data_IF_963090002293
#
_entry.id   IF_963090002293
#
_cell.length_a   1.000
_cell.length_b   1.000
_cell.length_c   1.000
_cell.angle_alpha   90.00
_cell.angle_beta   90.00
_cell.angle_gamma   90.00
#
_symmetry.space_group_name_H-M   'P 1'
#
loop_
_entity.id
_entity.type
_entity.pdbx_description
1 polymer ?
#
# COMPACT_ATOMS: atom_id res chain seq x y z
N UNK A 1 -3.93 -1.72 15.48
CA UNK A 1 -2.94 -0.81 16.15
C UNK A 1 -2.64 0.45 15.34
N UNK A 2 -3.14 1.32 15.86
CA UNK A 2 -2.64 2.95 14.41
C UNK A 2 -1.19 3.16 14.76
N UNK A 3 -0.56 2.99 13.96
CA UNK A 3 0.83 3.44 13.56
C UNK A 3 1.15 4.71 13.70
N UNK A 4 0.00 5.92 12.65
CA UNK A 4 -0.06 7.29 13.16
C UNK A 4 -0.88 7.66 14.31
N UNK A 5 0.26 8.39 15.28
CA UNK A 5 -0.12 8.98 16.36
C UNK A 5 -0.51 10.13 16.37
N UNK A 6 0.65 11.05 15.64
CA UNK A 6 0.06 12.27 15.18
C UNK A 6 0.27 13.12 13.98
N UNK A 7 -0.73 13.74 13.57
CA UNK A 7 -0.49 14.54 11.99
C UNK A 7 -0.12 16.15 12.97
N UNK A 8 0.70 16.81 12.08
CA UNK A 8 1.21 18.01 12.45
C UNK A 8 1.13 18.78 11.42
N UNK A 9 0.20 20.12 11.24
CA UNK A 9 0.16 20.52 9.88
C UNK A 9 0.80 21.96 10.32
N UNK A 10 1.50 22.60 9.28
CA UNK A 10 2.58 23.51 9.61
C UNK A 10 2.37 24.26 8.45
N UNK A 11 1.24 25.31 8.04
CA UNK A 11 1.04 26.02 6.63
C UNK A 11 0.90 27.01 6.46
N UNK A 12 1.63 27.94 7.24
CA UNK A 12 2.22 29.24 7.18
C UNK A 12 3.61 29.41 6.61
N UNK A 13 3.78 30.44 5.58
CA UNK A 13 4.82 30.85 5.21
C UNK A 13 6.40 31.04 6.73
N UNK A 14 7.33 30.95 6.48
CA UNK A 14 8.17 30.90 7.10
C UNK A 14 8.55 32.71 7.87
N UNK A 15 8.42 33.36 8.82
CA UNK A 15 8.24 34.38 9.76
C UNK A 15 7.63 35.11 9.07
N UNK A 16 6.17 34.59 8.94
CA UNK A 16 4.75 35.53 8.24
C UNK A 16 4.36 36.14 9.80
N UNK A 17 3.92 37.59 9.46
CA UNK A 17 3.69 37.97 10.19
C UNK A 17 1.99 38.07 10.88
N UNK A 18 2.16 38.33 11.85
CA UNK A 18 -0.09 38.01 12.37
C UNK A 18 -0.53 38.46 11.71
N UNK A 19 -0.57 39.32 10.88
CA UNK A 19 -1.84 39.59 9.70
C UNK A 19 -1.78 39.02 8.46
N UNK A 20 -0.60 38.65 8.10
CA UNK A 20 -0.42 37.42 7.12
C UNK A 20 -0.65 36.00 7.53
N UNK A 21 -0.17 35.75 8.45
CA UNK A 21 -1.40 34.21 9.40
C UNK A 21 -2.52 34.73 9.27
N UNK A 22 -3.60 35.90 10.11
CA UNK A 22 -4.74 35.96 10.03
C UNK A 22 -5.43 35.65 8.57
N UNK A 23 -4.64 36.57 7.64
CA UNK A 23 -5.18 36.90 6.15
C UNK A 23 -5.01 35.00 5.65
N UNK A 24 -3.98 34.38 5.79
CA UNK A 24 -4.17 32.61 5.52
C UNK A 24 -4.97 31.99 5.92
N UNK A 25 -5.18 32.57 7.30
CA UNK A 25 -6.35 31.03 8.20
C UNK A 25 -7.83 31.97 7.74
N UNK A 26 -7.67 32.85 7.02
CA UNK A 26 -9.18 33.09 6.45
C UNK A 26 -9.45 32.44 4.84
N UNK A 27 -8.21 32.88 4.24
CA UNK A 27 -8.22 31.69 3.23
C UNK A 27 -8.07 30.43 2.82
N UNK A 28 -7.31 29.85 4.23
CA UNK A 28 -7.18 28.36 3.75
C UNK A 28 -8.11 27.40 5.20
N UNK A 29 -8.44 28.10 6.00
CA UNK A 29 -8.56 27.94 7.50
C UNK A 29 -9.80 26.78 7.75
N UNK A 30 -10.74 26.86 6.51
CA UNK A 30 -11.89 26.24 6.43
C UNK A 30 -11.81 24.76 6.08
N UNK A 31 -10.98 24.43 5.14
CA UNK A 31 -10.51 23.35 4.76
C UNK A 31 -9.55 22.55 5.94
N UNK A 32 -8.13 23.11 6.68
CA UNK A 32 -7.75 22.82 7.86
C UNK A 32 -8.45 22.22 8.75
N UNK A 33 -9.84 23.17 9.09
CA UNK A 33 -10.50 22.62 10.03
C UNK A 33 -11.41 21.18 9.66
N UNK A 34 -11.82 20.96 8.31
CA UNK A 34 -12.76 20.08 7.64
C UNK A 34 -11.56 18.95 8.05
N UNK A 35 -10.29 19.00 7.31
CA UNK A 35 -9.46 17.86 7.59
C UNK A 35 -9.34 17.50 9.02
N UNK A 36 -8.89 18.35 10.32
CA UNK A 36 -8.87 17.96 11.22
C UNK A 36 -9.92 17.34 12.11
N UNK A 37 -11.07 17.69 11.81
CA UNK A 37 -12.67 17.47 12.03
C UNK A 37 -12.75 15.69 11.60
N UNK A 38 -12.24 15.38 9.95
CA UNK A 38 -12.36 14.29 9.32
C UNK A 38 -11.64 12.81 10.38
N UNK A 39 -10.44 13.72 10.58
CA UNK A 39 -9.29 13.05 11.66
C UNK A 39 -9.78 12.46 12.87
N UNK A 40 -10.23 13.44 13.23
CA UNK A 40 -10.74 13.69 15.17
C UNK A 40 -11.75 12.53 14.95
N UNK A 41 -12.80 12.53 13.90
CA UNK A 41 -13.87 11.45 13.60
C UNK A 41 -13.56 10.10 13.41
N UNK A 42 -12.67 10.34 12.30
CA UNK A 42 -12.78 8.68 12.07
C UNK A 42 -11.30 8.06 12.98
N UNK A 43 -10.69 8.68 14.12
CA UNK A 43 -10.41 8.10 15.32
C UNK A 43 -10.82 7.69 16.01
N UNK A 44 -12.12 8.40 15.92
CA UNK A 44 -12.75 8.13 17.01
C UNK A 44 -13.74 6.91 16.95
N UNK A 45 -14.13 6.69 15.80
CA UNK A 45 -15.22 5.49 15.06
C UNK A 45 -14.14 4.63 15.39
N UNK A 46 -12.68 4.48 14.56
CA UNK A 46 -11.86 2.89 14.73
C UNK A 46 -11.62 2.93 16.00
N UNK A 47 -11.38 3.59 17.22
CA UNK A 47 -11.29 3.18 18.66
C UNK A 47 -12.31 2.73 19.54
N UNK A 48 -14.12 3.03 18.72
CA UNK A 48 -15.18 2.97 19.31
C UNK A 48 -15.26 1.16 18.38
N UNK A 49 -14.44 1.17 17.02
CA UNK A 49 -14.85 -0.04 16.46
C UNK A 49 -13.74 -1.36 17.11
N UNK A 50 -12.89 -1.16 17.45
CA UNK A 50 -11.94 -1.52 18.41
C UNK A 50 -12.01 -2.15 19.52
N UNK A 51 -12.77 -1.37 20.40
CA UNK A 51 -13.70 -1.54 21.46
C UNK A 51 -14.85 -2.82 21.52
N UNK A 52 -15.56 -2.52 20.54
CA UNK A 52 -16.51 -3.39 20.21
C UNK A 52 -16.33 -4.68 19.76
N UNK A 53 -15.11 -4.85 18.85
CA UNK A 53 -14.75 -6.27 18.30
C UNK A 53 -13.52 -6.74 20.01
N UNK A 54 -12.97 -6.05 20.96
CA UNK A 54 -12.40 -6.77 21.68
C UNK A 54 -13.39 -7.48 22.63
N UNK A 55 -14.76 -7.62 22.61
CA UNK A 55 -15.28 -8.79 23.17
C UNK A 55 -15.51 -10.05 22.44
N UNK A 56 -15.09 -10.21 21.56
CA UNK A 56 -14.97 -11.04 20.45
C UNK A 56 -13.57 -11.54 20.66
N UNK A 57 -12.78 -12.92 21.07
CA UNK A 57 -11.77 -13.15 21.38
C UNK A 57 -10.57 -12.55 20.31
N UNK A 58 -10.20 -12.08 20.47
CA UNK A 58 -8.94 -11.42 19.39
C UNK A 58 -7.66 -12.52 19.37
N UNK A 59 -7.46 -13.21 17.99
CA UNK A 59 -6.58 -14.28 18.17
C UNK A 59 -5.04 -14.14 18.79
N UNK A 60 -4.43 -14.27 19.58
CA UNK A 60 -3.45 -13.91 20.69
C UNK A 60 -2.55 -14.25 20.07
N UNK A 61 -2.25 -14.49 18.12
CA UNK A 61 -1.08 -14.72 17.22
C UNK A 61 -1.23 -13.63 16.24
N UNK A 62 -2.40 -13.03 16.44
CA UNK A 62 -2.48 -11.40 15.45
C UNK A 62 -1.43 -10.48 16.08
N UNK A 63 -1.66 -10.32 17.26
CA UNK A 63 -1.07 -9.61 18.28
C UNK A 63 0.97 -9.84 18.49
N UNK A 64 1.31 -10.74 18.36
CA UNK A 64 2.16 -11.50 18.41
C UNK A 64 3.31 -11.06 16.92
N UNK A 65 1.89 -11.55 15.80
CA UNK A 65 2.90 -10.82 14.73
C UNK A 65 3.18 -9.83 14.22
N UNK A 66 2.03 -8.80 14.82
CA UNK A 66 2.26 -7.53 14.62
C UNK A 66 3.54 -6.83 15.82
N UNK A 67 3.88 -7.05 17.06
CA UNK A 67 4.55 -7.14 17.87
C UNK A 67 5.73 -7.49 17.10
N UNK A 68 6.02 -8.43 16.80
CA UNK A 68 7.50 -9.10 16.32
C UNK A 68 8.00 -8.16 15.42
N UNK A 69 6.69 -7.63 14.20
CA UNK A 69 7.20 -6.64 13.24
C UNK A 69 7.64 -5.38 13.33
N UNK A 70 7.33 -4.96 14.63
CA UNK A 70 7.60 -3.33 15.50
C UNK A 70 8.71 -3.30 15.90
N UNK A 71 9.81 -4.99 16.19
CA UNK A 71 10.86 -4.33 17.41
C UNK A 71 11.72 -3.67 16.55
N UNK A 72 11.95 -2.94 15.10
CA UNK A 72 13.11 -2.40 14.40
C UNK A 72 12.40 -1.64 14.41
N UNK A 73 11.18 -0.64 14.53
CA UNK A 73 11.03 0.83 13.67
C UNK A 73 10.88 1.51 14.69
N UNK A 74 12.07 2.13 15.73
CA UNK A 74 12.49 3.19 16.55
C UNK A 74 12.30 4.62 15.78
N UNK A 75 12.35 4.43 14.78
CA UNK A 75 12.54 5.98 14.44
C UNK A 75 11.80 6.88 13.74
N UNK A 76 10.63 7.22 14.05
CA UNK A 76 9.30 7.95 13.65
C UNK A 76 8.44 7.58 15.15
N UNK A 77 8.09 8.63 15.55
CA UNK A 77 7.39 8.68 16.83
C UNK A 77 6.13 8.86 16.71
N UNK A 78 5.37 7.84 14.99
CA UNK A 78 4.39 8.06 14.52
C UNK A 78 3.42 9.32 14.11
N UNK A 79 4.53 10.44 13.77
CA UNK A 79 4.11 11.82 13.45
C UNK A 79 3.92 11.99 11.98
N UNK A 80 3.50 12.00 11.29
CA UNK A 80 3.12 12.96 9.72
C UNK A 80 3.04 14.56 9.83
N UNK A 81 3.94 14.70 8.93
CA UNK A 81 3.66 16.67 9.09
C UNK A 81 3.10 16.43 7.16
N UNK A 82 2.11 17.73 7.59
CA UNK A 82 1.59 18.45 6.50
C UNK A 82 2.00 19.83 6.21
N UNK A 83 3.05 20.32 5.45
CA UNK A 83 3.16 21.02 5.25
C UNK A 83 2.80 21.99 3.67
N UNK A 84 2.91 23.51 3.31
CA UNK A 84 2.51 24.05 2.39
C UNK A 84 4.16 24.89 1.55
N UNK A 85 4.44 25.01 2.51
CA UNK A 85 6.33 25.71 2.35
C UNK A 85 7.40 24.44 2.14
N UNK A 86 7.89 24.89 0.73
CA UNK A 86 9.00 24.34 0.04
C UNK A 86 10.55 23.97 1.29
N UNK A 87 10.74 25.34 1.57
CA UNK A 87 12.25 25.06 2.20
C UNK A 87 11.47 24.20 3.90
N UNK A 88 10.12 24.29 4.52
CA UNK A 88 10.12 23.72 5.49
C UNK A 88 10.32 22.14 4.89
N UNK A 89 9.14 22.09 4.01
CA UNK A 89 9.46 20.41 3.50
C UNK A 89 10.60 19.69 3.42
N UNK A 90 11.73 20.66 2.97
CA UNK A 90 13.19 20.15 2.91
C UNK A 90 13.95 19.93 4.27
N UNK A 91 13.91 20.88 5.00
CA UNK A 91 14.03 21.11 6.11
C UNK A 91 13.90 19.80 6.90
N UNK A 92 12.51 18.78 7.20
CA UNK A 92 11.88 18.02 7.47
C UNK A 92 12.29 16.70 7.12
N UNK A 93 12.38 16.74 5.46
CA UNK A 93 12.97 15.95 4.65
C UNK A 93 14.43 15.42 5.16
N UNK A 94 15.35 16.35 5.39
CA UNK A 94 16.56 15.59 5.65
C UNK A 94 16.94 15.63 7.27
N UNK A 95 15.86 15.72 7.79
CA UNK A 95 15.56 14.90 9.58
C UNK A 95 14.78 13.72 9.82
N UNK A 96 14.93 13.43 7.81
CA UNK A 96 14.11 12.00 8.05
C UNK A 96 12.67 11.90 8.05
N UNK A 97 11.78 12.95 8.22
CA UNK A 97 10.80 13.39 8.97
C UNK A 97 9.80 12.95 7.97
N UNK A 98 8.70 12.15 8.01
CA UNK A 98 7.51 11.85 6.67
C UNK A 98 6.41 13.53 6.65
N UNK A 99 6.55 13.30 5.49
CA UNK A 99 6.33 14.85 4.70
C UNK A 99 5.05 14.55 3.60
N UNK A 100 3.67 15.29 4.40
CA UNK A 100 2.94 15.00 2.59
C UNK A 100 2.86 16.90 2.72
N UNK A 101 2.84 16.79 1.29
CA UNK A 101 2.83 18.68 0.88
C UNK A 101 1.65 19.17 0.24
N UNK A 102 0.53 20.09 0.90
CA UNK A 102 -0.51 20.61 0.21
C UNK A 102 0.09 21.64 -0.73
N UNK A 103 -0.28 21.65 -1.87
CA UNK A 103 -0.56 22.54 -2.86
C UNK A 103 -1.23 23.00 -3.31
N UNK A 104 -1.57 24.31 -3.56
CA UNK A 104 -2.53 25.31 -3.74
C UNK A 104 -1.39 26.54 -4.57
N UNK A 105 -2.59 27.36 -4.99
CA UNK A 105 -2.33 28.96 -6.45
C UNK A 105 -0.94 29.79 -5.29
N UNK A 106 -0.69 29.79 -4.20
CA UNK A 106 -0.26 30.67 -3.62
C UNK A 106 1.46 29.78 -3.50
N UNK A 107 1.73 28.25 -3.09
CA UNK A 107 2.83 27.77 -3.57
C UNK A 107 3.24 27.35 -4.87
N UNK A 108 2.86 27.29 -6.01
CA UNK A 108 3.18 26.27 -6.92
C UNK A 108 4.73 26.97 -7.54
N UNK A 109 5.15 27.63 -7.08
CA UNK A 109 6.29 27.95 -7.54
C UNK A 109 7.47 27.95 -6.46
N UNK A 110 7.22 27.33 -5.63
CA UNK A 110 8.00 26.89 -4.73
C UNK A 110 8.86 25.29 -4.50
N UNK A 111 10.24 24.97 -4.40
CA UNK A 111 10.85 23.30 -4.65
C UNK A 111 10.42 23.09 -3.50
N UNK A 112 9.94 21.87 -4.01
CA UNK A 112 9.04 20.34 -3.66
C UNK A 112 9.86 19.03 -4.15
N UNK A 113 11.51 19.44 -4.54
CA UNK A 113 11.83 18.15 -5.17
C UNK A 113 12.10 17.64 -3.67
N UNK A 114 12.31 15.90 -3.95
CA UNK A 114 11.98 14.76 -2.97
C UNK A 114 11.15 14.50 -2.30
N UNK A 115 9.74 15.37 -2.14
CA UNK A 115 8.39 15.39 -1.60
C UNK A 115 7.89 14.01 -2.55
N UNK A 116 7.55 12.39 -1.82
CA UNK A 116 7.02 11.65 -2.36
C UNK A 116 5.54 11.71 -2.17
N UNK A 117 5.06 12.79 -1.41
CA UNK A 117 3.31 12.35 -1.42
C UNK A 117 2.94 14.59 -1.27
N UNK A 118 2.12 14.94 -2.46
CA UNK A 118 1.38 16.00 -2.28
C UNK A 118 -0.22 15.63 -2.37
N UNK A 119 -0.95 16.64 -2.07
CA UNK A 119 -2.66 16.77 -2.20
C UNK A 119 -2.79 18.42 -2.70
N UNK A 120 -3.63 18.66 -4.02
CA UNK A 120 -4.22 19.69 -4.13
C UNK A 120 -5.38 20.19 -3.19
N UNK A 121 -6.25 18.97 -2.87
CA UNK A 121 -7.50 19.38 -2.08
C UNK A 121 -7.28 18.54 -0.36
N UNK A 122 -6.81 19.41 0.39
CA UNK A 122 -6.53 18.73 1.78
C UNK A 122 -7.49 18.42 2.36
N UNK A 123 -8.94 18.85 1.85
CA UNK A 123 -10.02 18.45 2.65
C UNK A 123 -10.53 17.09 2.01
N UNK A 124 -10.35 16.49 1.29
CA UNK A 124 -10.67 15.32 0.26
C UNK A 124 -9.42 14.28 1.46
N UNK A 125 -8.96 14.46 2.18
CA UNK A 125 -7.69 13.73 2.87
C UNK A 125 -8.65 13.09 4.33
N UNK A 126 -8.37 11.61 4.47
CA UNK A 126 -8.71 10.66 4.84
C UNK A 126 -7.49 9.80 5.87
N UNK A 127 -7.70 9.65 7.30
CA UNK A 127 -6.99 9.47 8.50
C UNK A 127 -6.26 8.09 7.66
N UNK A 128 -6.86 6.97 6.61
CA UNK A 128 -6.92 5.97 6.29
C UNK A 128 -5.84 6.41 5.05
N UNK A 129 -5.49 7.35 4.31
CA UNK A 129 -5.28 8.08 3.47
C UNK A 129 -3.59 8.15 4.09
N UNK A 130 -3.85 9.09 5.43
CA UNK A 130 -2.57 9.56 5.90
C UNK A 130 -1.98 8.55 6.87
N UNK A 131 -2.52 7.57 7.13
CA UNK A 131 -1.73 6.73 7.66
C UNK A 131 -1.00 5.55 6.46
N UNK A 132 -1.37 5.78 5.51
CA UNK A 132 -1.10 4.59 4.52
C UNK A 132 0.31 5.76 3.95
N UNK A 133 0.32 6.80 3.88
CA UNK A 133 1.66 8.29 3.60
C UNK A 133 2.44 7.43 4.53
N UNK A 134 2.24 7.60 6.23
CA UNK A 134 3.04 7.29 7.47
C UNK A 134 3.69 5.81 6.86
N UNK A 135 3.20 4.97 6.93
CA UNK A 135 3.49 3.59 6.41
C UNK A 135 4.45 3.48 5.85
N UNK A 136 4.49 4.00 4.53
CA UNK A 136 5.22 4.21 3.44
C UNK A 136 6.91 4.56 3.59
N UNK A 137 6.55 5.95 4.52
CA UNK A 137 7.40 6.69 4.62
C UNK A 137 8.43 5.92 5.92
N UNK A 138 7.82 5.00 6.95
CA UNK A 138 8.82 4.64 7.78
C UNK A 138 8.88 2.72 7.26
N UNK A 139 8.21 2.43 6.22
CA UNK A 139 8.80 0.95 5.84
C UNK A 139 7.75 0.53 6.30
N UNK A 140 6.41 0.87 6.58
CA UNK A 140 5.60 -0.42 7.02
C UNK A 140 5.02 -0.85 5.84
N UNK A 141 5.10 -2.43 5.34
CA UNK A 141 3.81 -3.26 4.84
C UNK A 141 2.54 -2.39 5.06
N UNK A 142 1.82 -1.89 3.60
CA UNK A 142 0.02 -1.29 3.57
C UNK A 142 -0.68 -2.32 3.40
N UNK A 143 -1.63 -2.95 4.78
CA UNK A 143 -2.66 -3.60 4.16
C UNK A 143 -3.58 -3.09 3.10
N UNK A 144 -3.88 -3.94 2.07
CA UNK A 144 -4.37 -3.84 0.77
C UNK A 144 -6.00 -4.50 1.23
N UNK A 145 -6.35 -5.50 1.71
CA UNK A 145 -7.38 -5.95 1.47
C UNK A 145 -7.64 -7.40 2.34
N UNK A 146 -8.51 -7.60 2.81
CA UNK A 146 -8.92 -8.76 3.81
C UNK A 146 -9.86 -9.63 3.06
N UNK A 147 -9.56 -11.20 2.93
CA UNK A 147 -10.50 -12.56 2.69
C UNK A 147 -10.93 -13.02 4.07
N UNK A 148 -11.69 -14.13 3.95
CA UNK A 148 -12.52 -15.44 4.76
C UNK A 148 -10.68 -15.86 5.48
N UNK A 149 -10.56 -16.24 4.57
CA UNK A 149 -8.36 -16.78 4.85
C UNK A 149 -7.78 -16.15 4.75
N UNK A 150 -7.63 -15.13 4.15
CA UNK A 150 -6.23 -14.41 3.42
C UNK A 150 -6.36 -12.51 4.10
N UNK A 151 -5.10 -12.50 4.62
CA UNK A 151 -4.53 -10.95 4.48
C UNK A 151 -3.59 -10.95 3.05
N UNK A 152 -4.17 -9.77 2.44
CA UNK A 152 -3.31 -9.29 1.52
C UNK A 152 -2.37 -7.88 1.58
N UNK A 153 -1.24 -7.99 1.42
CA UNK A 153 -0.61 -6.81 2.57
C UNK A 153 0.82 -6.66 1.17
N UNK A 154 1.17 -5.32 0.95
CA UNK A 154 2.44 -4.53 0.52
C UNK A 154 3.61 -5.69 1.14
N UNK A 155 4.38 -5.90 0.14
CA UNK A 155 5.57 -6.91 0.67
C UNK A 155 6.68 -6.28 0.83
N UNK A 156 7.17 -6.93 1.92
CA UNK A 156 8.67 -6.88 3.20
C UNK A 156 9.73 -6.98 2.59
N UNK A 157 10.69 -6.87 3.46
CA UNK A 157 11.96 -7.57 3.11
C UNK A 157 11.43 -8.50 4.01
N UNK A 158 11.15 -8.72 5.41
CA UNK A 158 10.45 -9.68 6.29
C UNK A 158 10.31 -11.04 5.15
N UNK A 159 9.04 -10.76 4.42
CA UNK A 159 8.53 -11.68 3.53
C UNK A 159 10.08 -12.95 2.50
N UNK A 160 10.67 -12.36 2.51
CA UNK A 160 11.79 -12.39 1.51
C UNK A 160 11.93 -14.26 1.80
N UNK A 161 12.63 -14.58 2.80
CA UNK A 161 12.51 -15.65 3.31
C UNK A 161 11.53 -17.08 2.86
N UNK A 162 9.95 -16.93 3.22
CA UNK A 162 9.03 -17.67 2.92
C UNK A 162 9.03 -17.46 1.02
N UNK A 163 9.10 -16.24 0.76
CA UNK A 163 9.36 -16.30 -0.70
C UNK A 163 10.26 -17.10 -0.87
N UNK A 164 11.77 -17.25 -1.19
CA UNK A 164 12.53 -18.11 -1.29
C UNK A 164 11.96 -19.78 -0.99
N UNK A 165 11.37 -20.01 -0.46
CA UNK A 165 10.98 -21.30 -0.09
C UNK A 165 9.74 -21.01 -0.94
N UNK A 166 8.95 -20.59 -1.36
CA UNK A 166 7.76 -20.90 -1.93
C UNK A 166 8.33 -20.90 -3.64
N UNK A 167 9.41 -20.25 -3.99
CA UNK A 167 9.86 -20.07 -5.33
C UNK A 167 11.28 -21.18 -5.44
N UNK A 168 11.27 -21.63 -4.27
CA UNK A 168 12.17 -22.07 -4.73
C UNK A 168 11.91 -24.28 -5.19
N UNK A 169 10.04 -24.42 -5.40
CA UNK A 169 9.66 -25.22 -5.96
C UNK A 169 9.70 -25.41 -7.58
N UNK A 170 10.31 -26.28 -8.55
CA UNK A 170 10.39 -26.07 -9.43
C UNK A 170 8.64 -25.72 -10.68
N UNK A 171 8.13 -26.11 -9.74
CA UNK A 171 6.72 -26.32 -10.39
C UNK A 171 5.97 -24.89 -10.13
N UNK A 172 6.55 -24.26 -8.98
CA UNK A 172 6.08 -22.80 -9.33
C UNK A 172 6.28 -22.01 -9.98
N UNK A 173 8.05 -21.83 -10.41
CA UNK A 173 8.86 -21.33 -11.21
C UNK A 173 8.97 -21.71 -12.75
N UNK A 174 7.68 -22.88 -12.97
CA UNK A 174 7.88 -22.80 -14.40
C UNK A 174 7.10 -22.16 -15.33
N UNK A 175 6.34 -21.29 -15.19
CA UNK A 175 5.21 -20.97 -15.89
C UNK A 175 5.70 -19.03 -15.25
N UNK A 176 6.51 -19.01 -14.15
CA UNK A 176 6.59 -17.31 -13.66
C UNK A 176 8.02 -16.84 -13.79
N UNK A 177 8.41 -16.13 -13.77
CA UNK A 177 9.65 -15.35 -13.26
C UNK A 177 10.10 -16.35 -11.99
N UNK A 178 11.18 -16.47 -11.52
CA UNK A 178 12.09 -16.36 -10.60
C UNK A 178 11.83 -15.27 -9.65
N UNK A 179 12.69 -15.89 -8.03
CA UNK A 179 13.48 -14.21 -7.43
C UNK A 179 14.82 -14.60 -7.61
N UNK A 180 15.41 -13.23 -7.76
CA UNK A 180 16.47 -13.24 -7.82
C UNK A 180 17.65 -14.03 -7.17
N UNK A 181 18.79 -15.13 -7.35
CA UNK A 181 19.39 -16.01 -6.64
C UNK A 181 19.86 -15.44 -5.15
N UNK A 182 20.51 -14.05 -5.68
CA UNK A 182 21.66 -13.11 -4.65
C UNK A 182 20.55 -12.55 -4.09
N UNK A 183 20.22 -12.37 -3.20
CA UNK A 183 19.32 -12.16 -1.60
C UNK A 183 19.57 -10.51 -1.73
N UNK A 184 20.61 -10.10 -1.92
CA UNK A 184 21.12 -8.42 -1.93
C UNK A 184 20.45 -7.74 -3.24
N UNK A 185 20.56 -8.59 -4.18
CA UNK A 185 19.73 -8.11 -5.47
C UNK A 185 18.19 -8.37 -5.34
N UNK A 186 17.97 -9.56 -4.36
CA UNK A 186 16.03 -9.73 -4.53
C UNK A 186 16.04 -7.85 -3.42
N UNK A 187 16.57 -8.10 -2.48
CA UNK A 187 16.63 -6.69 -1.60
C UNK A 187 16.56 -5.34 -2.26
N UNK A 188 17.25 -4.91 -2.91
CA UNK A 188 17.60 -4.02 -4.03
C UNK A 188 15.94 -3.81 -4.93
N UNK A 189 16.40 -5.14 -5.23
CA UNK A 189 14.87 -5.16 -6.46
C UNK A 189 13.66 -4.78 -5.74
N UNK A 190 13.50 -5.22 -4.21
CA UNK A 190 12.03 -5.01 -3.40
C UNK A 190 11.82 -3.22 -3.33
N UNK A 191 13.36 -2.85 -3.01
CA UNK A 191 13.12 -1.43 -2.19
C UNK A 191 12.64 -0.41 -3.92
N UNK A 192 13.06 -0.75 -5.12
CA UNK A 192 12.96 -0.28 -6.16
C UNK A 192 11.62 -0.46 -6.20
N UNK A 193 11.28 -1.67 -6.42
CA UNK A 193 9.64 -2.27 -6.81
C UNK A 193 9.01 -1.29 -5.87
N UNK A 194 8.71 -0.97 -4.42
CA UNK A 194 8.18 -0.38 -3.46
C UNK A 194 8.26 1.18 -3.65
N UNK A 195 9.02 1.75 -4.48
CA UNK A 195 9.30 2.91 -4.98
C UNK A 195 8.69 3.28 -5.94
N UNK A 196 8.56 2.58 -7.05
CA UNK A 196 8.14 2.48 -8.35
C UNK A 196 6.93 1.92 -8.58
N UNK A 197 6.35 1.04 -7.98
CA UNK A 197 5.16 0.25 -8.04
C UNK A 197 4.70 1.17 -6.74
N UNK A 198 4.35 0.51 -5.64
CA UNK A 198 3.78 1.36 -4.44
C UNK A 198 3.19 2.00 -3.96
N UNK A 199 4.53 3.03 -4.35
CA UNK A 199 4.36 4.64 -4.34
C UNK A 199 3.88 5.25 -5.04
N UNK A 200 4.13 4.95 -6.34
CA UNK A 200 3.85 5.61 -8.00
C UNK A 200 2.58 5.65 -8.12
N UNK A 201 2.10 4.18 -8.37
CA UNK A 201 1.23 3.21 -9.06
C UNK A 201 0.11 3.29 -7.75
N UNK A 202 0.35 2.97 -6.87
CA UNK A 202 -0.58 2.76 -5.67
C UNK A 202 -1.20 0.96 -5.71
N UNK A 203 -0.75 0.63 -6.53
CA UNK A 203 -0.95 -0.90 -6.68
C UNK A 203 0.47 -1.59 -7.34
N UNK A 204 0.69 -2.87 -7.11
CA UNK A 204 1.76 -4.12 -7.32
C UNK A 204 1.25 -5.59 -7.12
N UNK A 205 2.25 -5.94 -7.39
CA UNK A 205 1.93 -7.49 -6.86
C UNK A 205 2.23 -7.64 -5.16
N UNK A 206 1.44 -8.19 -4.73
CA UNK A 206 1.55 -8.32 -2.58
C UNK A 206 1.88 -9.33 -2.22
N UNK A 207 2.09 -9.82 -1.09
CA UNK A 207 2.30 -10.92 0.08
C UNK A 207 0.69 -11.25 0.14
N UNK A 208 0.60 -12.93 0.11
CA UNK A 208 -1.25 -13.43 0.76
C UNK A 208 -0.19 -14.07 1.40
N UNK A 209 -0.42 -13.56 3.09
CA UNK A 209 -0.72 -14.35 4.66
C UNK A 209 -1.77 -14.93 4.70
N UNK A 210 -2.01 -16.03 5.40
CA UNK A 210 -2.95 -17.15 5.97
C UNK A 210 -3.16 -16.36 6.96
N UNK A 211 -4.61 -15.75 7.38
CA UNK A 211 -4.63 -14.51 8.37
C UNK A 211 -5.07 -15.61 9.79
N UNK A 212 -5.12 -17.24 10.17
CA UNK A 212 -5.06 -17.53 11.04
C UNK A 212 -3.26 -17.93 11.96
N UNK A 213 -2.31 -17.93 10.87
CA UNK A 213 -1.22 -18.49 10.98
C UNK A 213 -0.47 -17.24 10.82
N UNK A 214 -0.46 -16.18 10.31
CA UNK A 214 0.11 -15.02 9.96
C UNK A 214 1.21 -15.73 8.83
N UNK A 215 1.59 -16.98 8.25
CA UNK A 215 2.54 -17.17 7.43
C UNK A 215 1.92 -17.18 5.56
N UNK A 216 3.09 -16.39 5.01
CA UNK A 216 3.11 -15.94 3.87
C UNK A 216 3.15 -17.46 2.61
N UNK A 217 2.07 -17.47 2.38
CA UNK A 217 1.48 -18.39 1.40
C UNK A 217 1.59 -18.11 0.04
N UNK A 218 2.06 -17.14 -0.33
CA UNK A 218 2.33 -16.45 -1.32
C UNK A 218 2.09 -15.06 -2.46
N UNK A 219 1.96 -14.50 -3.69
CA UNK A 219 2.26 -13.54 -4.08
C UNK A 219 0.60 -13.15 -4.95
N UNK A 220 0.03 -12.05 -5.28
CA UNK A 220 -0.63 -11.87 -6.05
C UNK A 220 -1.05 -10.28 -6.04
N UNK A 221 -1.52 -10.24 -7.23
CA UNK A 221 -1.86 -8.18 -7.41
C UNK A 221 -1.60 -8.44 -9.50
N UNK A 222 -1.56 -6.51 -9.29
CA UNK A 222 -1.32 -6.17 -10.45
C UNK A 222 -0.10 -5.88 -10.91
N UNK A 223 0.07 -5.94 -12.43
CA UNK A 223 1.35 -5.40 -13.10
C UNK A 223 1.41 -4.73 -14.51
N UNK A 224 1.80 -3.71 -14.37
CA UNK A 224 2.02 -3.39 -16.05
C UNK A 224 2.65 -3.93 -16.87
N UNK A 225 2.71 -4.37 -18.18
CA UNK A 225 3.31 -4.96 -18.84
C UNK A 225 3.69 -4.28 -20.01
N UNK A 226 4.87 -3.78 -20.64
CA UNK A 226 5.26 -3.27 -21.89
C UNK A 226 3.74 -3.70 -23.11
N UNK A 227 3.84 -2.81 -23.57
CA UNK A 227 2.84 -2.88 -24.97
C UNK A 227 1.30 -3.14 -24.48
N UNK A 228 1.07 -3.76 -23.26
CA UNK A 228 -0.26 -3.55 -22.78
C UNK A 228 -1.01 -2.22 -21.95
N UNK A 229 -2.04 -2.02 -22.38
CA UNK A 229 -3.06 -0.87 -21.45
C UNK A 229 -3.65 -1.55 -20.58
N UNK A 230 -4.06 -2.50 -19.58
CA UNK A 230 -4.67 -3.01 -18.58
C UNK A 230 -3.67 -3.49 -18.15
N UNK A 231 -4.04 -3.69 -17.27
CA UNK A 231 -3.05 -3.85 -15.97
C UNK A 231 -3.61 -5.72 -16.23
N UNK A 232 -1.90 -6.59 -15.44
CA UNK A 232 -2.11 -7.80 -15.59
C UNK A 232 -2.45 -7.88 -14.14
N UNK A 233 -3.24 -8.79 -13.82
CA UNK A 233 -3.66 -9.94 -12.50
C UNK A 233 -2.37 -10.99 -12.92
N UNK A 234 -1.49 -10.99 -11.52
CA UNK A 234 -0.77 -12.36 -11.93
C UNK A 234 -1.32 -12.86 -10.18
N UNK A 235 -0.42 -13.95 -9.87
CA UNK A 235 -0.64 -14.90 -8.71
C UNK A 235 0.63 -16.22 -8.58
N UNK A 236 0.62 -16.20 -7.64
CA UNK A 236 1.64 -17.24 -7.21
C UNK A 236 1.09 -18.12 -5.72
N UNK A 237 1.10 -19.10 -5.74
CA UNK A 237 0.57 -19.83 -4.52
C UNK A 237 1.77 -21.32 -3.99
N UNK A 238 2.20 -20.66 -2.97
CA UNK A 238 2.92 -22.25 -2.62
C UNK A 238 2.44 -23.58 -2.51
N UNK A 239 3.23 -24.83 -3.05
CA UNK A 239 2.43 -25.77 -3.33
C UNK A 239 2.03 -26.33 -2.00
N UNK A 240 1.88 -26.09 -0.73
CA UNK A 240 1.30 -26.34 0.52
C UNK A 240 0.46 -26.24 0.55
N UNK A 241 -0.16 -24.67 -0.01
CA UNK A 241 -1.66 -24.43 0.08
C UNK A 241 -2.40 -24.14 -1.62
N UNK A 242 -1.42 -25.06 -2.31
CA UNK A 242 -2.41 -25.02 -4.00
C UNK A 242 -3.57 -25.77 -3.49
N UNK A 243 -4.48 -26.41 -4.87
CA UNK A 243 -6.28 -26.43 -4.93
C UNK A 243 -6.92 -26.95 -3.78
N UNK A 244 -6.26 -25.96 -2.39
CA UNK A 244 -7.37 -25.97 -1.46
C UNK A 244 -8.31 -24.07 -2.02
N UNK A 245 -8.28 -23.38 -2.61
CA UNK A 245 -8.90 -22.47 -3.04
C UNK A 245 -8.60 -20.84 -2.92
N UNK A 246 -7.36 -20.86 -2.37
CA UNK A 246 -6.88 -20.19 -2.02
C UNK A 246 -6.92 -19.03 -3.20
N UNK A 247 -6.16 -19.47 -4.31
CA UNK A 247 -6.00 -18.89 -5.63
C UNK A 247 -7.30 -17.69 -6.41
N UNK A 248 -8.44 -18.49 -6.25
CA UNK A 248 -9.94 -18.14 -6.80
C UNK A 248 -10.34 -17.08 -5.62
N UNK A 249 -10.17 -17.59 -4.01
CA UNK A 249 -10.37 -16.43 -3.19
C UNK A 249 -9.90 -14.95 -3.38
N UNK A 250 -8.61 -14.87 -3.31
CA UNK A 250 -7.45 -14.04 -3.53
C UNK A 250 -7.89 -13.04 -4.90
N UNK A 251 -7.49 -14.07 -6.02
CA UNK A 251 -8.04 -13.38 -7.13
C UNK A 251 -9.34 -12.54 -7.37
N UNK A 252 -10.25 -13.23 -7.09
CA UNK A 252 -11.79 -12.63 -7.01
C UNK A 252 -11.74 -11.05 -6.25
N UNK A 253 -11.36 -11.29 -5.07
CA UNK A 253 -11.45 -10.29 -4.06
C UNK A 253 -10.43 -8.93 -4.39
N UNK A 254 -9.26 -9.39 -5.43
CA UNK A 254 -8.18 -8.14 -5.96
C UNK A 254 -9.37 -7.73 -7.54
N UNK A 255 -9.91 -8.61 -7.98
CA UNK A 255 -10.48 -7.89 -8.67
C UNK A 255 -11.45 -6.88 -8.46
N UNK A 256 -12.36 -7.59 -7.33
CA UNK A 256 -13.85 -6.20 -6.62
C UNK A 256 -12.73 -5.59 -6.06
N UNK A 257 -11.68 -4.98 -5.36
CA UNK A 257 -11.07 -3.72 -5.41
C UNK A 257 -10.38 -3.75 -6.57
N UNK A 258 -9.30 -4.38 -7.60
CA UNK A 258 -9.31 -2.98 -8.87
C UNK A 258 -10.17 -1.89 -9.38
N UNK A 259 -11.14 -2.72 -9.14
CA UNK A 259 -12.81 -1.92 -9.64
C UNK A 259 -12.94 -0.87 -9.04
N UNK A 260 -13.24 -1.40 -7.78
CA UNK A 260 -13.92 -0.12 -6.96
C UNK A 260 -12.74 0.60 -6.00
N UNK A 261 -11.77 -0.01 -6.10
CA UNK A 261 -10.71 1.33 -5.47
C UNK A 261 -9.81 1.40 -6.24
N UNK A 262 -9.36 0.99 -7.65
CA UNK A 262 -8.18 1.42 -8.28
C UNK A 262 -8.64 1.96 -9.64
N UNK A 263 -10.00 1.90 -9.41
CA UNK A 263 -10.69 2.28 -11.13
C UNK A 263 -10.60 1.61 -12.35
N UNK A 264 -9.97 0.50 -11.85
CA UNK A 264 -9.89 -0.11 -13.90
C UNK A 264 -10.90 -0.50 -14.16
N UNK A 265 -11.04 -0.22 -15.73
CA UNK A 265 -12.27 -0.67 -16.02
C UNK A 265 -11.88 -2.20 -16.65
N UNK A 266 -10.50 -2.27 -17.18
CA UNK A 266 -10.41 -3.78 -17.48
C UNK A 266 -9.40 -4.19 -16.97
N UNK A 267 -9.13 -5.39 -17.00
CA UNK A 267 -8.04 -6.19 -16.23
C UNK A 267 -7.88 -7.56 -17.26
N UNK A 268 -6.11 -7.77 -17.34
CA UNK A 268 -5.88 -9.03 -18.18
C UNK A 268 -5.24 -10.16 -17.45
N UNK A 269 -5.40 -11.30 -17.86
CA UNK A 269 -3.91 -12.47 -17.37
C UNK A 269 -3.59 -13.50 -18.23
N UNK A 270 -2.24 -12.73 -18.43
CA UNK A 270 -1.55 -13.59 -19.51
C UNK A 270 -0.74 -14.74 -18.88
N UNK A 271 -1.52 -15.95 -19.59
CA UNK A 271 -1.45 -17.34 -19.31
C UNK A 271 -0.55 -18.38 -20.20
N UNK A 272 0.31 -18.65 -19.90
CA UNK A 272 0.45 -19.95 -21.39
C UNK A 272 -0.47 -20.88 -21.78
N UNK A 273 -0.27 -21.61 -22.68
CA UNK A 273 -1.32 -22.35 -22.97
C UNK A 273 -0.80 -23.55 -22.35
N UNK A 274 0.02 -24.00 -22.13
CA UNK A 274 0.41 -25.46 -21.19
C UNK A 274 -0.21 -25.08 -19.57
N UNK A 275 -0.02 -23.96 -19.29
CA UNK A 275 -1.00 -23.24 -17.59
C UNK A 275 -1.92 -24.03 -17.64
N UNK A 276 -2.57 -25.09 -17.71
CA UNK A 276 -3.77 -25.61 -17.55
C UNK A 276 -4.50 -25.19 -16.27
N UNK A 277 -3.46 -25.01 -15.55
CA UNK A 277 -4.17 -24.31 -14.09
C UNK A 277 -4.61 -22.94 -13.94
N UNK A 278 -3.95 -22.59 -14.26
CA UNK A 278 -3.70 -20.99 -14.26
C UNK A 278 -5.19 -20.38 -15.93
N UNK A 279 -5.02 -21.49 -16.54
CA UNK A 279 -6.28 -21.09 -17.16
C UNK A 279 -7.71 -21.50 -16.73
N UNK A 280 -7.89 -22.46 -16.46
CA UNK A 280 -8.97 -22.86 -15.36
C UNK A 280 -9.35 -21.77 -14.51
N UNK A 281 -8.58 -21.10 -13.62
CA UNK A 281 -8.64 -20.20 -12.75
C UNK A 281 -9.21 -19.05 -13.56
N UNK A 282 -8.89 -18.67 -14.40
CA UNK A 282 -9.22 -17.12 -15.36
C UNK A 282 -10.52 -17.60 -15.90
N UNK A 283 -10.86 -18.81 -16.26
CA UNK A 283 -11.86 -19.00 -16.92
C UNK A 283 -13.15 -18.93 -15.60
N UNK A 284 -12.94 -19.68 -14.59
CA UNK A 284 -13.93 -19.63 -13.51
C UNK A 284 -13.93 -17.62 -12.83
N UNK A 285 -13.10 -16.97 -13.27
CA UNK A 285 -13.61 -15.85 -12.77
C UNK A 285 -13.98 -14.70 -13.79
N UNK A 286 -14.21 -15.02 -14.81
CA UNK A 286 -14.62 -14.81 -16.24
C UNK A 286 -13.93 -13.91 -17.27
N UNK A 287 -12.80 -14.58 -17.19
CA UNK A 287 -11.99 -14.01 -18.36
C UNK A 287 -11.94 -14.75 -19.52
N UNK A 288 -12.44 -14.19 -20.53
CA UNK A 288 -12.31 -14.46 -21.84
C UNK A 288 -11.16 -15.11 -22.24
N UNK A 289 -10.84 -16.05 -23.00
CA UNK A 289 -9.42 -15.51 -24.40
C UNK A 289 -9.49 -15.18 -24.93
N UNK A 290 -8.61 -14.53 -25.27
CA UNK A 290 -8.09 -13.14 -26.56
C UNK A 290 -7.37 -14.25 -26.85
N UNK A 291 -7.28 -14.38 -27.96
CA UNK A 291 -5.69 -14.67 -28.89
C UNK A 291 -5.53 -13.83 -29.38
N UNK A 292 -4.31 -13.23 -28.60
CA UNK A 292 -3.38 -12.09 -29.20
C UNK A 292 -2.58 -12.60 -30.42
N UNK A 293 -2.68 -12.09 -31.44
CA UNK A 293 -1.71 -12.03 -32.72
C UNK A 293 -0.62 -11.02 -32.21
N UNK A 294 0.33 -11.72 -32.07
CA UNK A 294 1.78 -11.15 -32.10
C UNK A 294 2.09 -10.06 -33.29
N UNK A 295 2.39 -8.96 -32.98
CA UNK A 295 2.56 -7.97 -33.99
C UNK A 295 4.32 -8.13 -34.39
#
# INVERSE_FOLDING_TARGET
MDFLKQVSIEIYPEGASDEERKSYSKKYGAQMHALLDAIRRQRQEREFSQQRNGSGKECFEEKSVRDSMMSGYESGQGKLWIVDNGKRAQELLEQGCPVLVWLHEDNRDQDFSGVRYACENISELDFDYLEKVYRRYVGIPWEILTTERCLIRETGAEDLDALYEIYADPSVTKYTEGLYPERAKEEAYLKDYTENMYYFYNYGVWTICDRMTGQVIGRAGFSNREGCEDPELGFVIGVPWQRQGYATEVCKALLEYGKEELGFEQVQMLVMPENRVSLRLAEKLGFHRQDRMTL
#
